data_IF_978580490864
#
_entry.id   IF_978580490864
#
_cell.length_a   1.000
_cell.length_b   1.000
_cell.length_c   1.000
_cell.angle_alpha   90.00
_cell.angle_beta   90.00
_cell.angle_gamma   90.00
#
_symmetry.space_group_name_H-M   'P 1'
#
loop_
_entity.id
_entity.type
_entity.pdbx_description
1 polymer ?
#
# COMPACT_ATOMS: atom_id res chain seq x y z
N UNK A 1 -17.30 15.33 8.51
CA UNK A 1 -16.56 13.81 7.70
C UNK A 1 -17.28 12.38 9.00
N UNK A 2 -18.03 11.66 8.43
CA UNK A 2 -17.76 10.85 9.76
C UNK A 2 -16.55 9.76 9.45
N UNK A 3 -16.11 9.26 10.48
CA UNK A 3 -15.17 8.43 11.15
C UNK A 3 -15.61 6.43 10.86
N UNK A 4 -15.44 6.42 10.07
CA UNK A 4 -15.45 5.26 9.50
C UNK A 4 -14.16 4.47 10.61
N UNK A 5 -15.02 2.86 11.00
CA UNK A 5 -14.13 1.94 11.50
C UNK A 5 -12.90 1.45 10.43
N UNK A 6 -12.32 0.82 11.46
CA UNK A 6 -10.78 0.13 10.80
C UNK A 6 -10.87 -0.73 9.87
N UNK A 7 -12.09 -1.95 10.23
CA UNK A 7 -11.99 -3.19 9.43
C UNK A 7 -13.13 -2.50 8.17
N UNK A 8 -13.87 -1.24 7.97
CA UNK A 8 -14.79 -0.75 7.56
C UNK A 8 -13.77 -0.17 6.29
N UNK A 9 -13.12 0.68 6.35
CA UNK A 9 -12.43 1.16 5.55
C UNK A 9 -11.09 0.21 5.32
N UNK A 10 -10.58 -0.76 5.51
CA UNK A 10 -9.94 -1.93 4.68
C UNK A 10 -11.17 -2.61 3.60
N UNK A 11 -12.39 -2.82 4.07
CA UNK A 11 -13.51 -3.69 3.22
C UNK A 11 -13.78 -2.66 2.23
N UNK A 12 -13.39 -1.07 2.36
CA UNK A 12 -13.75 -0.68 1.19
C UNK A 12 -12.70 -0.61 0.19
N UNK A 13 -11.31 -0.47 0.44
CA UNK A 13 -10.23 -0.47 -0.20
C UNK A 13 -10.38 -1.66 -0.49
N UNK A 14 -10.33 -2.56 -0.56
CA UNK A 14 -10.35 -4.15 -0.83
C UNK A 14 -11.22 -4.22 -1.66
N UNK A 15 -12.28 -3.76 -2.11
CA UNK A 15 -13.90 -3.86 -2.71
C UNK A 15 -13.54 -3.01 -4.03
N UNK A 16 -12.71 -1.99 -3.88
CA UNK A 16 -11.59 -0.94 -5.03
C UNK A 16 -11.17 -1.69 -5.62
N UNK A 17 -10.26 -2.61 -5.17
CA UNK A 17 -9.03 -3.84 -5.58
C UNK A 17 -9.58 -4.66 -6.85
N UNK A 18 -10.66 -4.96 -5.96
CA UNK A 18 -11.84 -6.40 -6.42
C UNK A 18 -12.08 -6.05 -7.88
N UNK A 19 -12.90 -4.90 -8.00
CA UNK A 19 -13.42 -4.27 -9.02
C UNK A 19 -12.69 -3.69 -10.17
N UNK A 20 -11.70 -2.94 -10.12
CA UNK A 20 -9.85 -2.53 -10.72
C UNK A 20 -9.91 -2.78 -11.85
N UNK A 21 -10.46 -2.33 -13.36
CA UNK A 21 -10.00 -2.85 -14.34
C UNK A 21 -9.05 -2.17 -15.49
N UNK A 22 -8.77 -1.40 -15.02
CA UNK A 22 -8.00 0.09 -15.37
C UNK A 22 -6.74 0.30 -14.23
N UNK A 23 -6.21 1.18 -14.93
CA UNK A 23 -4.82 2.12 -14.69
C UNK A 23 -5.87 2.96 -13.57
N UNK A 24 -6.94 3.83 -14.00
CA UNK A 24 -7.47 4.70 -12.94
C UNK A 24 -8.40 4.15 -12.21
N UNK A 25 -8.34 3.29 -11.72
CA UNK A 25 -9.30 2.18 -10.71
C UNK A 25 -8.25 1.63 -9.99
N UNK A 26 -7.37 1.24 -10.59
CA UNK A 26 -5.79 1.09 -9.59
C UNK A 26 -5.32 2.40 -8.88
N UNK A 27 -5.51 3.69 -9.54
CA UNK A 27 -4.97 4.76 -8.88
C UNK A 27 -6.11 5.27 -7.65
N UNK A 28 -7.38 4.57 -8.19
CA UNK A 28 -8.32 4.65 -7.17
C UNK A 28 -8.05 4.34 -5.73
N UNK A 29 -7.82 2.98 -6.03
CA UNK A 29 -7.90 2.05 -5.16
C UNK A 29 -6.18 2.32 -3.91
N UNK A 30 -5.17 2.93 -4.98
CA UNK A 30 -3.71 3.47 -4.40
C UNK A 30 -4.51 4.86 -2.85
N UNK A 31 -5.39 5.44 -3.90
CA UNK A 31 -5.63 6.87 -2.93
C UNK A 31 -6.18 5.69 -1.72
N UNK A 32 -7.25 5.23 -1.75
CA UNK A 32 -7.81 4.63 -0.33
C UNK A 32 -7.19 4.11 0.41
N UNK A 33 -5.92 3.39 -0.38
CA UNK A 33 -5.22 2.33 1.02
C UNK A 33 -3.43 3.47 1.63
N UNK A 34 -3.50 4.33 0.86
CA UNK A 34 -2.40 5.68 1.19
C UNK A 34 -3.47 6.37 2.45
N UNK A 35 -4.49 6.74 2.30
CA UNK A 35 -5.43 7.34 3.20
C UNK A 35 -6.32 6.53 4.50
N UNK A 36 -5.94 5.22 4.39
CA UNK A 36 -6.31 4.62 5.01
C UNK A 36 -5.39 4.07 6.68
N UNK A 37 -3.92 3.64 5.73
CA UNK A 37 -2.46 3.94 6.23
C UNK A 37 -2.48 4.54 7.41
N UNK A 38 -2.75 6.32 6.33
CA UNK A 38 -2.38 7.76 7.39
C UNK A 38 -3.06 8.05 8.06
N UNK A 39 -4.60 7.20 8.09
CA UNK A 39 -5.19 7.76 9.32
C UNK A 39 -4.75 6.70 10.71
N UNK A 40 -4.08 5.32 10.62
CA UNK A 40 -3.83 4.53 11.80
C UNK A 40 -2.62 4.60 11.97
N UNK A 41 -1.97 5.45 11.11
CA UNK A 41 -0.22 5.58 11.20
C UNK A 41 -0.06 6.32 12.44
N UNK A 42 0.87 5.80 13.43
CA UNK A 42 1.37 6.33 14.32
C UNK A 42 2.79 6.29 14.13
N UNK A 43 3.82 7.69 14.44
CA UNK A 43 5.10 7.58 15.02
C UNK A 43 5.62 7.06 13.16
N UNK A 44 5.13 7.46 12.09
CA UNK A 44 5.58 6.92 10.76
C UNK A 44 5.49 5.22 10.66
N UNK A 45 4.69 4.31 10.93
CA UNK A 45 4.66 2.81 11.29
C UNK A 45 2.90 2.93 11.47
N UNK A 46 2.55 1.42 10.54
CA UNK A 46 1.73 0.69 10.65
C UNK A 46 1.41 -0.54 10.79
N UNK A 47 0.27 -1.07 11.13
CA UNK A 47 0.42 -2.75 11.29
C UNK A 47 1.46 -2.75 12.45
N UNK A 48 0.96 -2.11 14.22
CA UNK A 48 1.14 -2.69 15.05
C UNK A 48 2.68 -2.42 14.93
N UNK A 49 3.41 -1.91 14.53
CA UNK A 49 4.95 -1.39 13.85
C UNK A 49 5.79 -2.13 13.16
N UNK A 50 4.78 -3.31 12.40
CA UNK A 50 5.91 -3.74 11.61
C UNK A 50 5.82 -3.27 10.22
N UNK A 51 5.38 -2.41 9.81
CA UNK A 51 5.42 -1.70 8.63
C UNK A 51 5.71 0.07 8.72
N UNK A 52 7.02 0.11 8.16
CA UNK A 52 7.53 1.46 8.52
C UNK A 52 6.97 2.53 6.86
N UNK A 53 6.58 3.66 7.20
CA UNK A 53 6.29 4.60 6.08
C UNK A 53 7.48 5.62 5.95
N UNK A 54 8.53 5.65 4.58
CA UNK A 54 9.44 6.41 4.92
C UNK A 54 8.55 7.81 4.18
N UNK A 55 9.23 9.11 4.10
CA UNK A 55 8.53 10.25 3.86
C UNK A 55 9.43 10.33 2.45
N UNK A 56 8.37 11.04 1.24
CA UNK A 56 8.91 11.00 0.27
C UNK A 56 10.39 11.30 -0.10
N UNK A 57 10.59 10.62 -1.17
CA UNK A 57 12.25 10.63 -1.46
C UNK A 57 13.32 10.45 -0.22
N UNK A 58 12.88 9.86 0.87
CA UNK A 58 13.45 9.51 1.92
C UNK A 58 14.38 8.09 1.93
N UNK A 59 13.49 7.23 1.10
CA UNK A 59 14.18 5.65 0.71
C UNK A 59 14.08 5.71 -0.63
N UNK A 60 14.90 3.90 -0.97
CA UNK A 60 14.55 3.96 -2.34
C UNK A 60 14.19 2.02 -2.13
N UNK A 61 13.31 2.48 -3.32
CA UNK A 61 12.88 1.10 -3.68
C UNK A 61 14.23 0.44 -4.96
N UNK A 62 14.32 -0.98 -4.63
CA UNK A 62 14.96 -1.68 -5.82
C UNK A 62 14.06 -1.99 -7.23
N UNK A 63 14.21 -1.64 -8.17
CA UNK A 63 13.87 -2.31 -9.08
C UNK A 63 13.36 -3.65 -9.63
N UNK A 64 12.01 -4.28 -9.53
CA UNK A 64 12.10 -5.71 -9.68
C UNK A 64 13.03 -6.49 -10.82
N UNK A 65 12.89 -5.02 -11.95
CA UNK A 65 13.53 -6.67 -13.32
C UNK A 65 15.01 -6.33 -13.23
N UNK A 66 15.71 -5.59 -12.39
CA UNK A 66 16.98 -4.82 -11.97
C UNK A 66 17.51 -6.20 -10.82
N UNK A 67 16.09 -6.55 -9.43
CA UNK A 67 16.53 -7.34 -9.06
C UNK A 67 16.59 -9.13 -9.57
N UNK A 68 15.89 -9.18 -10.41
CA UNK A 68 15.15 -10.29 -11.30
C UNK A 68 13.97 -11.16 -10.25
N UNK A 69 13.51 -10.14 -9.18
CA UNK A 69 12.04 -9.95 -8.10
C UNK A 69 12.97 -11.47 -6.78
N UNK A 70 14.50 -11.13 -7.02
CA UNK A 70 15.10 -11.61 -5.81
C UNK A 70 14.98 -11.09 -4.57
N UNK A 71 14.05 -12.23 -3.52
CA UNK A 71 14.03 -11.43 -2.02
C UNK A 71 15.60 -11.24 -1.94
N UNK A 72 15.63 -10.16 -0.45
CA UNK A 72 16.93 -10.02 0.35
C UNK A 72 16.41 -10.42 1.85
N UNK A 73 17.81 -10.62 2.54
CA UNK A 73 17.69 -10.86 3.68
C UNK A 73 17.11 -9.51 4.88
N UNK A 74 17.29 -8.51 4.41
CA UNK A 74 17.30 -7.50 5.30
C UNK A 74 16.12 -6.39 4.32
N UNK A 75 15.55 -6.78 3.81
CA UNK A 75 14.32 -5.89 2.62
C UNK A 75 13.64 -6.86 1.97
N UNK A 76 12.43 -6.69 1.07
CA UNK A 76 11.58 -7.23 -0.08
C UNK A 76 10.68 -5.95 -0.29
N UNK A 77 10.41 -6.11 -1.42
CA UNK A 77 10.00 -5.14 -2.72
C UNK A 77 7.96 -6.05 -3.31
N UNK A 78 7.12 -5.31 -2.53
CA UNK A 78 5.86 -5.48 -3.49
C UNK A 78 5.67 -4.74 -4.33
N UNK A 79 6.13 -5.03 -5.68
CA UNK A 79 5.16 -4.50 -6.92
C UNK A 79 3.91 -4.94 -6.77
N UNK A 80 2.82 -4.12 -6.97
CA UNK A 80 1.56 -4.40 -7.06
C UNK A 80 1.21 -4.87 -8.23
N UNK A 81 1.05 -5.78 -8.76
CA UNK A 81 0.70 -6.46 -9.94
C UNK A 81 -0.90 -7.04 -10.01
N UNK A 82 -1.63 -5.90 -10.45
CA UNK A 82 -2.76 -6.41 -10.18
C UNK A 82 -3.31 -7.89 -11.59
N UNK A 83 -2.90 -9.32 -11.83
CA UNK A 83 -3.32 -10.00 -13.03
C UNK A 83 -4.34 -10.09 -13.33
N UNK A 84 -4.68 -9.28 -14.19
CA UNK A 84 -6.11 -9.14 -15.27
C UNK A 84 -7.09 -10.27 -14.91
#
# INVERSE_FOLDING_TARGET
MEKFSEQENRNKCQHLWEISKNFEDLMTFTVCVRHFIEKQMVNRTFDEGNVRVFPKAAGWARDAGHTETKFSTKDFMFHGWKAS
#
